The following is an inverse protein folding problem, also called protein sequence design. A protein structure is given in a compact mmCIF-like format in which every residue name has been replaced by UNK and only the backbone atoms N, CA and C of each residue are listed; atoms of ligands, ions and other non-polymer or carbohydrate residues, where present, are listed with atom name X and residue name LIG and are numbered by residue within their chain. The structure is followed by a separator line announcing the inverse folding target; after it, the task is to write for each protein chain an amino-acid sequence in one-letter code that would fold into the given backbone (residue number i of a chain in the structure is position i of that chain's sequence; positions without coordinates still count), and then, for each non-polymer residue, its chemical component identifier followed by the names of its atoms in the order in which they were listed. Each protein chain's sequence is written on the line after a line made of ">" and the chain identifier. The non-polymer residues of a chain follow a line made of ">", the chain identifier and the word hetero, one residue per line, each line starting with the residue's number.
data_IF_644011189986
#
_entry.id   IF_644011189986
#
_cell.length_a   1.000
_cell.length_b   1.000
_cell.length_c   1.000
_cell.angle_alpha   90.00
_cell.angle_beta   90.00
_cell.angle_gamma   90.00
#
_symmetry.space_group_name_H-M   'P 1'
#
loop_
_entity.id
_entity.type
_entity.pdbx_description
1 polymer ?
#
# COMPACT_ATOMS: atom_id res chain seq x y z
N UNK A 1 38.58 -11.65 30.08
CA UNK A 1 39.20 -10.98 28.52
C UNK A 1 38.23 -10.77 27.39
N UNK A 2 37.57 -9.91 27.39
CA UNK A 2 36.46 -10.53 25.98
C UNK A 2 36.19 -11.82 25.72
N UNK A 3 34.65 -12.11 26.02
CA UNK A 3 33.46 -11.88 25.46
C UNK A 3 32.67 -10.92 24.41
N UNK A 4 32.43 -11.30 23.19
CA UNK A 4 31.58 -10.61 22.90
C UNK A 4 31.38 -10.89 21.28
N UNK A 5 31.71 -11.78 20.63
CA UNK A 5 30.32 -11.86 19.65
C UNK A 5 30.46 -10.77 18.66
N UNK A 6 30.77 -11.25 17.21
CA UNK A 6 30.38 -11.06 15.78
C UNK A 6 28.80 -11.21 15.77
N UNK A 7 28.19 -10.26 16.10
CA UNK A 7 26.68 -9.41 15.19
C UNK A 7 26.66 -8.42 14.67
N UNK A 8 26.99 -8.78 13.32
CA UNK A 8 26.91 -7.20 12.26
C UNK A 8 25.97 -7.63 11.41
N UNK A 9 24.80 -8.58 11.71
CA UNK A 9 24.20 -8.75 10.52
C UNK A 9 22.48 -8.93 10.39
N UNK A 10 21.87 -7.85 10.88
CA UNK A 10 20.73 -7.85 10.47
C UNK A 10 19.82 -6.60 11.01
N UNK A 11 19.53 -5.68 10.18
CA UNK A 11 18.36 -5.64 9.53
C UNK A 11 17.86 -4.82 8.38
N UNK A 12 18.46 -5.33 6.95
CA UNK A 12 17.88 -4.51 6.18
C UNK A 12 16.86 -5.26 5.46
N UNK A 13 16.66 -6.90 5.96
CA UNK A 13 15.39 -7.11 4.98
C UNK A 13 14.22 -6.93 5.48
N UNK A 14 13.84 -6.23 7.11
CA UNK A 14 12.36 -5.89 7.20
C UNK A 14 12.36 -4.53 6.63
N UNK A 15 13.58 -3.73 7.11
CA UNK A 15 13.59 -2.37 6.67
C UNK A 15 12.76 -2.27 5.22
N UNK A 16 12.98 -3.10 4.12
CA UNK A 16 12.83 -2.95 2.48
C UNK A 16 11.49 -3.71 2.34
N UNK A 17 11.07 -4.66 2.97
CA UNK A 17 9.79 -5.50 3.01
C UNK A 17 8.34 -4.14 3.27
N UNK A 18 9.23 -3.64 4.72
CA UNK A 18 8.29 -1.83 5.11
C UNK A 18 7.92 -0.98 4.24
N UNK A 19 9.41 -0.87 3.03
CA UNK A 19 9.11 0.66 2.36
C UNK A 19 8.21 0.36 1.12
N UNK A 20 9.09 -1.36 0.68
CA UNK A 20 7.66 -1.62 -0.23
C UNK A 20 6.26 -1.94 0.29
N UNK A 21 5.65 -2.17 1.55
CA UNK A 21 4.28 -2.08 1.86
C UNK A 21 3.94 -0.51 1.25
N UNK A 22 4.69 0.44 2.09
CA UNK A 22 3.99 1.89 1.89
C UNK A 22 4.05 2.39 0.91
N UNK A 23 5.26 2.05 -0.60
CA UNK A 23 4.99 2.60 -1.62
C UNK A 23 3.65 1.60 -2.31
N UNK A 24 3.02 0.47 -1.98
CA UNK A 24 2.50 0.30 -2.88
C UNK A 24 1.25 0.84 -2.25
N UNK A 25 1.40 0.75 -0.97
CA UNK A 25 -0.50 1.73 -0.22
C UNK A 25 -0.41 3.04 -0.93
N UNK A 26 0.83 3.73 -0.85
CA UNK A 26 0.81 5.13 -2.21
C UNK A 26 0.15 5.32 -2.80
N UNK A 27 0.87 4.23 -3.68
CA UNK A 27 0.26 3.85 -5.34
C UNK A 27 -1.10 3.60 -5.38
N UNK A 28 -1.47 3.08 -4.70
CA UNK A 28 -2.92 2.90 -4.25
C UNK A 28 -4.08 3.66 -4.48
N UNK A 29 -3.50 4.75 -3.01
CA UNK A 29 -4.36 6.09 -2.61
C UNK A 29 -4.20 6.76 -3.52
N UNK A 30 -3.10 7.35 -4.67
CA UNK A 30 -3.08 8.34 -5.35
C UNK A 30 -4.15 7.31 -6.78
N UNK A 31 -4.02 6.82 -7.21
CA UNK A 31 -4.90 5.56 -8.54
C UNK A 31 -6.76 6.19 -7.59
N UNK A 32 -6.84 5.67 -6.42
CA UNK A 32 -8.10 5.35 -5.86
C UNK A 32 -8.88 7.05 -6.00
N UNK A 33 -7.29 8.39 -5.47
CA UNK A 33 -8.00 9.57 -5.34
C UNK A 33 -8.35 10.39 -6.88
N UNK A 34 -7.61 9.65 -7.44
CA UNK A 34 -7.91 10.07 -9.27
C UNK A 34 -9.38 9.58 -10.07
N UNK A 35 -9.71 8.26 -9.08
CA UNK A 35 -10.52 7.90 -9.86
C UNK A 35 -11.62 7.96 -9.26
N UNK A 36 -11.85 8.25 -7.92
CA UNK A 36 -13.03 9.14 -7.03
C UNK A 36 -13.12 10.24 -7.70
N UNK A 37 -12.47 11.08 -8.03
CA UNK A 37 -12.26 12.68 -8.33
C UNK A 37 -13.21 12.51 -9.75
N UNK A 38 -13.00 11.68 -10.76
CA UNK A 38 -13.36 11.48 -11.86
C UNK A 38 -14.33 10.64 -12.42
N UNK A 39 -14.69 9.85 -11.54
CA UNK A 39 -15.86 9.06 -11.55
C UNK A 39 -16.98 8.71 -10.69
N UNK A 40 -16.43 9.63 -9.33
CA UNK A 40 -17.42 9.37 -8.13
C UNK A 40 -17.40 8.41 -7.34
N UNK A 41 -17.34 8.11 -5.95
CA UNK A 41 -17.65 7.00 -5.15
C UNK A 41 -17.75 5.36 -6.04
N UNK A 42 -18.71 5.54 -6.36
CA UNK A 42 -19.82 4.48 -7.09
C UNK A 42 -19.46 3.61 -8.05
N UNK A 43 -18.71 5.13 -8.89
CA UNK A 43 -18.75 3.91 -10.14
C UNK A 43 -16.95 3.65 -10.21
N UNK A 44 -16.13 4.35 -9.24
CA UNK A 44 -14.83 3.42 -9.03
C UNK A 44 -14.79 2.19 -8.11
N UNK A 45 -13.81 0.78 -8.78
CA UNK A 45 -14.34 -0.06 -8.07
C UNK A 45 -12.98 -0.43 -7.61
N UNK A 46 -12.47 -0.87 -6.43
CA UNK A 46 -11.29 -1.72 -6.41
C UNK A 46 -10.78 -2.27 -7.25
N UNK A 47 -11.32 -2.69 -8.39
CA UNK A 47 -10.44 -3.22 -9.57
C UNK A 47 -9.92 -2.39 -9.98
N UNK A 48 -10.46 -1.40 -10.77
CA UNK A 48 -10.15 -0.24 -11.28
C UNK A 48 -9.22 0.47 -10.67
N UNK A 49 -9.22 0.58 -9.74
CA UNK A 49 -8.05 1.04 -9.06
C UNK A 49 -6.81 0.10 -8.57
N UNK A 50 -7.38 -1.02 -8.17
CA UNK A 50 -6.02 -1.75 -8.59
C UNK A 50 -5.37 -1.72 -9.91
N UNK A 51 -6.18 -2.24 -10.92
CA UNK A 51 -5.63 -1.43 -12.46
C UNK A 51 -5.00 -0.43 -12.57
N UNK A 52 -5.52 0.78 -12.20
CA UNK A 52 -4.55 2.43 -12.13
C UNK A 52 -3.53 2.56 -11.35
N UNK A 53 -3.45 1.70 -10.30
CA UNK A 53 -1.92 1.31 -9.48
C UNK A 53 -0.93 0.67 -9.97
N UNK A 54 -1.35 -0.02 -10.79
CA UNK A 54 -0.63 -1.39 -11.65
C UNK A 54 -0.22 -2.19 -10.72
N UNK A 55 -1.61 -2.33 -9.84
CA UNK A 55 -1.64 -3.42 -8.70
C UNK A 55 -2.39 -4.51 -8.90
N UNK A 56 -2.18 -6.26 -8.47
CA UNK A 56 -3.66 -6.91 -8.50
C UNK A 56 -4.50 -6.40 -7.20
N UNK A 57 -5.36 -6.46 -7.54
CA UNK A 57 -6.87 -6.67 -6.56
C UNK A 57 -6.10 -7.44 -5.27
N UNK A 58 -5.47 -8.26 -4.96
CA UNK A 58 -4.97 -8.99 -3.47
C UNK A 58 -4.15 -8.59 -2.68
N UNK A 59 -3.40 -7.23 -3.72
CA UNK A 59 -2.54 -6.64 -3.20
C UNK A 59 -2.93 -5.16 -2.48
N UNK A 60 -4.30 -5.06 -3.23
CA UNK A 60 -5.12 -3.95 -3.03
C UNK A 60 -5.76 -4.15 -1.80
N UNK A 61 -6.22 -5.64 -1.26
CA UNK A 61 -6.73 -6.18 -0.07
C UNK A 61 -5.67 -6.58 0.90
N UNK A 62 -5.02 -6.67 1.00
CA UNK A 62 -3.42 -6.84 1.30
C UNK A 62 -3.60 -5.37 2.63
N UNK A 63 -3.78 -4.49 2.01
CA UNK A 63 -3.55 -2.85 2.32
C UNK A 63 -4.81 -2.29 2.78
N UNK A 64 -6.37 -2.87 2.54
CA UNK A 64 -7.67 -2.18 3.05
C UNK A 64 -8.05 -2.94 2.53
N UNK A 65 -9.79 -3.17 3.70
CA UNK A 65 -10.65 -4.27 3.58
C UNK A 65 -11.34 -3.73 2.85
N UNK A 66 -11.94 -2.98 2.46
CA UNK A 66 -12.77 -2.49 1.05
C UNK A 66 -12.86 -0.89 0.57
N UNK A 67 -13.27 -0.76 -0.39
CA UNK A 67 -13.87 0.62 -0.69
C UNK A 67 -14.07 1.46 0.32
N UNK A 68 -14.58 1.83 0.94
CA UNK A 68 -14.73 2.76 2.19
C UNK A 68 -13.58 3.10 3.10
N UNK A 69 -13.01 2.08 3.61
CA UNK A 69 -11.78 2.15 3.68
C UNK A 69 -10.48 2.95 3.16
N UNK A 70 -10.63 2.64 1.44
CA UNK A 70 -9.18 3.56 0.61
C UNK A 70 -10.45 5.06 0.67
N UNK A 71 -11.06 4.62 0.39
CA UNK A 71 -12.06 6.52 0.47
C UNK A 71 -11.75 7.42 1.37
N UNK A 72 -12.28 6.88 2.63
CA UNK A 72 -11.32 7.54 4.19
C UNK A 72 -10.06 7.89 3.85
N UNK A 73 -9.13 6.75 3.35
CA UNK A 73 -7.50 7.15 3.17
C UNK A 73 -7.52 7.98 2.66
N UNK A 74 -8.03 8.47 1.52
CA UNK A 74 -7.64 9.57 0.13
C UNK A 74 -8.42 11.19 0.79
N UNK A 75 -9.27 10.92 1.29
CA UNK A 75 -9.96 11.97 2.15
C UNK A 75 -9.61 12.75 3.83
N UNK A 76 -9.04 11.83 4.17
CA UNK A 76 -8.21 12.20 5.28
C UNK A 76 -7.01 12.61 5.37
#
# INVERSE_FOLDING_TARGET
>A
MSESHTLAAEPVRLNRRQAAKIRTREKVLEAASQLFAERGYDAATIRDIAKAAGMSTGAVFANFQDKAELFEAVFT
#
